data_IF_811847640996
#
_entry.id   IF_811847640996
#
_cell.length_a   1.000
_cell.length_b   1.000
_cell.length_c   1.000
_cell.angle_alpha   90.00
_cell.angle_beta   90.00
_cell.angle_gamma   90.00
#
_symmetry.space_group_name_H-M   'P 1'
#
loop_
_entity.id
_entity.type
_entity.pdbx_description
1 polymer ?
#
# COMPACT_ATOMS: atom_id res chain seq x y z
N UNK A 1 -28.24 15.56 0.60
CA UNK A 1 -28.30 14.21 -0.20
C UNK A 1 -26.87 13.65 -0.08
N UNK A 2 -26.92 12.42 0.55
CA UNK A 2 -25.77 12.07 0.73
C UNK A 2 -25.57 11.56 -0.67
N UNK A 3 -24.25 11.61 -1.39
CA UNK A 3 -23.30 11.52 -2.19
C UNK A 3 -23.50 9.92 -2.35
N UNK A 4 -24.24 9.12 -3.29
CA UNK A 4 -23.83 7.39 -3.01
C UNK A 4 -22.73 7.17 -3.76
N UNK A 5 -21.52 6.86 -2.52
CA UNK A 5 -20.37 6.52 -3.03
C UNK A 5 -20.27 5.17 -2.28
N UNK A 6 -19.60 4.48 -3.33
CA UNK A 6 -19.71 2.75 -4.11
C UNK A 6 -18.69 2.15 -3.26
N UNK A 7 -17.73 3.14 -2.68
CA UNK A 7 -16.20 2.54 -1.35
C UNK A 7 -16.71 3.04 -0.11
N UNK A 8 -17.85 3.25 0.01
CA UNK A 8 -18.26 3.22 1.67
C UNK A 8 -17.91 1.94 2.35
N UNK A 9 -17.44 2.37 3.76
CA UNK A 9 -17.17 0.90 4.19
C UNK A 9 -15.84 -0.22 3.63
N UNK A 10 -15.28 0.59 3.00
CA UNK A 10 -14.49 -0.08 2.36
C UNK A 10 -13.07 0.11 2.78
N UNK A 11 -12.02 -0.80 2.58
CA UNK A 11 -10.47 -0.47 3.31
C UNK A 11 -9.70 -0.91 2.12
N UNK A 12 -8.31 0.33 1.45
CA UNK A 12 -7.98 -0.14 0.47
C UNK A 12 -6.57 0.46 1.13
N UNK A 13 -5.30 -0.74 0.83
CA UNK A 13 -4.22 -0.54 1.14
C UNK A 13 -3.63 -0.03 0.11
N UNK A 14 -2.44 1.02 0.20
CA UNK A 14 -1.91 1.78 -0.49
C UNK A 14 -0.27 1.20 -0.38
N UNK A 15 0.62 0.42 -1.22
CA UNK A 15 1.80 0.42 -1.10
C UNK A 15 2.73 0.91 -1.91
N UNK A 16 3.21 1.58 -1.67
CA UNK A 16 4.45 2.97 -2.82
C UNK A 16 5.86 2.87 -2.30
N UNK A 17 6.46 2.62 -2.71
CA UNK A 17 8.28 2.70 -2.50
C UNK A 17 8.75 2.64 -3.76
N UNK A 18 10.18 3.69 -3.59
CA UNK A 18 11.36 4.19 -4.89
C UNK A 18 11.75 2.64 -5.09
N UNK A 19 11.45 2.70 -6.75
CA UNK A 19 12.20 1.31 -7.55
C UNK A 19 13.48 1.52 -7.86
N UNK A 20 14.09 0.96 -8.34
CA UNK A 20 15.72 1.10 -8.80
C UNK A 20 15.43 1.79 -10.44
N UNK A 21 14.63 1.34 -11.08
CA UNK A 21 14.39 1.08 -12.65
C UNK A 21 13.55 2.75 -12.44
N UNK A 22 12.90 3.28 -11.81
CA UNK A 22 12.47 4.69 -12.03
C UNK A 22 13.45 5.56 -13.16
N UNK A 23 14.46 5.62 -13.16
CA UNK A 23 15.66 6.67 -14.06
C UNK A 23 15.47 6.07 -15.35
N UNK A 24 15.73 4.47 -15.46
CA UNK A 24 15.87 4.04 -17.07
C UNK A 24 14.64 4.38 -17.52
N UNK A 25 13.41 4.25 -17.20
CA UNK A 25 11.96 4.50 -17.17
C UNK A 25 11.60 5.93 -17.70
N UNK A 26 12.60 6.99 -17.16
CA UNK A 26 12.70 8.33 -17.82
C UNK A 26 11.69 9.15 -16.29
N UNK A 27 11.45 8.15 -15.28
CA UNK A 27 10.67 8.28 -13.94
C UNK A 27 11.45 8.63 -12.71
N UNK A 28 10.76 9.53 -11.74
CA UNK A 28 11.24 9.83 -10.42
C UNK A 28 10.38 9.82 -9.40
N UNK A 29 10.74 10.02 -8.19
CA UNK A 29 10.00 9.72 -7.36
C UNK A 29 8.83 11.00 -7.45
N UNK A 30 8.89 12.09 -7.76
CA UNK A 30 7.67 12.47 -7.87
C UNK A 30 6.28 12.19 -9.00
N UNK A 31 7.04 11.25 -9.66
CA UNK A 31 5.89 10.68 -10.48
C UNK A 31 5.17 9.68 -9.54
N UNK A 32 5.80 8.92 -8.28
CA UNK A 32 5.27 8.12 -7.36
C UNK A 32 4.32 8.69 -6.96
N UNK A 33 5.02 10.02 -5.97
CA UNK A 33 4.39 10.71 -5.36
C UNK A 33 2.85 11.29 -6.05
N UNK A 34 2.79 11.81 -7.54
CA UNK A 34 1.50 12.32 -7.98
C UNK A 34 0.74 10.84 -8.41
N UNK A 35 1.11 9.73 -8.40
CA UNK A 35 0.15 8.93 -8.76
C UNK A 35 -0.19 8.19 -7.40
N UNK A 36 0.66 8.16 -6.29
CA UNK A 36 -0.29 7.98 -4.62
C UNK A 36 -0.97 9.12 -4.51
N UNK A 37 -0.70 10.23 -4.32
CA UNK A 37 -1.64 11.34 -4.01
C UNK A 37 -2.85 11.19 -4.84
N UNK A 38 -3.07 11.22 -5.96
CA UNK A 38 -4.28 11.13 -6.84
C UNK A 38 -5.59 9.87 -6.62
N UNK A 39 -4.03 8.83 -6.68
CA UNK A 39 -5.18 7.36 -6.32
C UNK A 39 -5.75 7.60 -4.67
N UNK A 40 -5.40 8.26 -3.75
CA UNK A 40 -5.98 8.49 -2.22
C UNK A 40 -6.99 9.44 -2.74
N UNK A 41 -6.77 10.57 -3.69
CA UNK A 41 -7.84 11.55 -3.51
C UNK A 41 -9.11 10.96 -3.88
N UNK A 42 -9.23 10.24 -5.05
CA UNK A 42 -10.07 9.44 -5.78
C UNK A 42 -11.03 8.93 -4.80
N UNK A 43 -9.85 7.56 -3.92
CA UNK A 43 -10.62 6.51 -2.87
C UNK A 43 -11.61 7.36 -1.85
N UNK A 44 -10.86 8.30 -1.35
CA UNK A 44 -11.62 9.18 -0.26
C UNK A 44 -12.30 9.60 -0.80
N UNK A 45 -12.67 10.23 -1.93
CA UNK A 45 -13.64 11.21 -2.47
C UNK A 45 -14.98 9.91 -2.57
N UNK A 46 -14.66 8.51 -3.01
CA UNK A 46 -15.10 7.41 -3.48
C UNK A 46 -15.72 6.89 -2.40
N UNK A 47 -15.19 7.03 -0.71
CA UNK A 47 -15.47 6.33 0.64
C UNK A 47 -14.55 5.81 1.16
N UNK A 48 -13.45 5.54 0.56
CA UNK A 48 -12.71 4.36 0.96
C UNK A 48 -12.03 4.67 2.44
N UNK A 49 -11.54 4.13 3.04
CA UNK A 49 -10.80 3.96 4.03
C UNK A 49 -9.36 3.53 3.67
N UNK A 50 -8.06 4.38 3.90
CA UNK A 50 -6.67 3.93 3.04
C UNK A 50 -5.97 3.59 4.33
N UNK A 51 -5.42 2.48 4.29
CA UNK A 51 -4.37 1.73 4.73
C UNK A 51 -3.05 2.38 4.41
N UNK A 52 -2.57 3.09 4.77
CA UNK A 52 -0.89 3.14 4.20
C UNK A 52 0.49 2.71 5.25
N UNK A 53 1.32 2.04 4.99
CA UNK A 53 2.44 1.50 6.40
C UNK A 53 3.80 2.57 6.41
N UNK A 54 3.67 3.65 5.45
CA UNK A 54 4.83 4.41 5.61
C UNK A 54 5.61 5.61 6.71
N UNK A 55 6.63 5.51 6.50
CA UNK A 55 7.46 6.50 7.36
C UNK A 55 7.02 7.65 7.88
N UNK A 56 7.74 8.06 9.26
CA UNK A 56 6.90 9.75 8.99
C UNK A 56 8.45 10.58 9.02
N UNK A 57 8.83 10.33 8.29
CA UNK A 57 10.11 11.25 7.59
C UNK A 57 9.38 12.63 6.56
N UNK A 58 9.59 13.88 7.13
CA UNK A 58 9.83 15.33 6.46
C UNK A 58 10.06 15.30 4.78
N UNK A 59 9.04 15.62 4.98
CA UNK A 59 8.34 15.58 3.56
C UNK A 59 8.41 14.04 2.20
N UNK A 60 8.15 13.46 3.06
CA UNK A 60 7.87 11.89 2.45
C UNK A 60 6.44 11.66 2.30
N UNK A 61 5.91 10.65 1.81
CA UNK A 61 4.35 10.14 1.09
C UNK A 61 3.54 10.48 2.00
N UNK A 62 3.86 9.90 3.40
CA UNK A 62 2.95 10.03 4.75
C UNK A 62 2.08 11.27 4.76
N UNK A 63 3.11 12.33 5.27
CA UNK A 63 2.88 13.96 5.05
C UNK A 63 1.98 14.29 4.40
N UNK A 64 2.13 14.19 2.74
CA UNK A 64 1.54 14.50 1.91
C UNK A 64 0.13 13.56 1.80
N UNK A 65 -0.32 12.41 2.41
CA UNK A 65 -1.07 11.72 2.59
C UNK A 65 -2.25 11.96 3.94
N UNK A 66 -1.30 12.67 5.01
CA UNK A 66 -2.35 12.92 6.32
C UNK A 66 -2.15 14.29 6.26
N UNK A 67 -2.04 15.38 5.04
CA UNK A 67 -2.71 16.56 4.37
C UNK A 67 -3.84 16.86 3.80
N UNK A 68 -3.84 15.36 2.46
CA UNK A 68 -5.15 15.12 1.76
C UNK A 68 -6.16 14.52 2.80
N UNK A 69 -6.38 13.44 3.47
CA UNK A 69 -7.23 12.78 4.77
C UNK A 69 -7.49 14.58 4.96
N UNK A 70 -6.59 14.99 5.65
CA UNK A 70 -7.42 16.42 6.19
C UNK A 70 -8.22 17.55 5.13
N UNK A 71 -7.81 17.42 4.27
CA UNK A 71 -8.42 17.86 3.00
C UNK A 71 -10.14 17.47 2.75
N UNK A 72 -9.65 16.17 2.53
CA UNK A 72 -11.24 15.24 1.93
C UNK A 72 -11.65 14.57 3.19
N UNK A 73 -11.51 14.48 4.31
CA UNK A 73 -12.02 13.93 5.52
C UNK A 73 -13.45 15.17 5.75
N UNK A 74 -14.69 14.67 5.64
CA UNK A 74 -15.77 14.96 5.40
C UNK A 74 -16.68 14.74 6.85
N UNK A 75 -16.44 13.30 7.43
CA UNK A 75 -16.60 12.87 8.52
C UNK A 75 -15.63 12.85 9.41
N UNK A 76 -15.74 13.45 10.51
CA UNK A 76 -14.84 13.85 11.83
C UNK A 76 -15.17 12.45 12.97
N UNK A 77 -15.70 11.84 12.70
CA UNK A 77 -16.17 10.47 13.43
C UNK A 77 -15.33 9.70 13.35
N UNK A 78 -14.64 9.06 11.82
CA UNK A 78 -13.90 8.16 11.56
C UNK A 78 -12.75 8.69 10.56
N UNK A 79 -11.55 8.10 10.47
CA UNK A 79 -10.28 8.66 9.73
C UNK A 79 -10.56 7.75 8.83
N UNK A 80 -10.08 8.78 7.64
CA UNK A 80 -10.18 8.21 5.83
C UNK A 80 -8.99 7.66 5.98
N UNK A 81 -8.18 7.40 6.80
CA UNK A 81 -6.57 7.03 6.45
C UNK A 81 -6.15 6.67 7.83
N UNK A 82 -5.28 5.30 7.69
CA UNK A 82 -4.81 4.88 9.13
C UNK A 82 -3.46 4.55 8.46
N UNK A 83 -2.51 4.91 9.43
CA UNK A 83 -1.27 4.77 9.30
C UNK A 83 -0.50 3.52 10.53
N UNK A 84 -0.55 2.64 9.54
CA UNK A 84 -0.10 1.33 10.36
C UNK A 84 1.18 1.02 11.12
N UNK A 85 1.81 1.40 12.10
CA UNK A 85 3.32 1.35 12.43
C UNK A 85 3.55 0.25 13.47
N UNK A 86 4.24 -0.47 12.02
CA UNK A 86 5.16 -1.80 13.10
C UNK A 86 5.70 -1.82 14.29
N UNK A 87 5.62 -2.12 14.58
CA UNK A 87 6.52 -2.52 15.78
C UNK A 87 8.24 -2.38 16.09
N UNK A 88 9.06 -2.84 14.90
CA UNK A 88 10.55 -2.45 14.87
C UNK A 88 10.60 -0.50 14.65
N UNK A 89 9.81 -0.09 14.35
CA UNK A 89 9.66 1.08 13.87
C UNK A 89 9.07 2.20 15.05
N UNK A 90 7.96 1.82 15.44
CA UNK A 90 7.73 3.02 16.80
C UNK A 90 8.00 2.50 17.65
N UNK A 91 8.82 1.68 18.11
CA UNK A 91 9.70 0.91 19.45
C UNK A 91 10.80 1.81 19.50
N UNK A 92 11.78 2.23 18.19
CA UNK A 92 13.18 3.08 18.47
C UNK A 92 12.83 4.63 18.45
N UNK A 93 11.35 5.46 18.04
CA UNK A 93 11.01 6.41 18.49
C UNK A 93 10.19 7.00 19.53
N UNK A 94 11.02 8.51 20.39
CA UNK A 94 10.59 9.20 21.06
C UNK A 94 8.87 9.23 21.14
N UNK A 95 8.26 8.30 22.12
CA UNK A 95 7.26 8.38 22.85
C UNK A 95 5.95 9.60 22.62
N UNK A 96 6.85 10.80 22.78
CA UNK A 96 6.29 12.02 23.31
C UNK A 96 6.05 12.33 21.84
N UNK A 97 6.67 12.59 20.98
CA UNK A 97 6.92 12.71 19.38
C UNK A 97 6.39 12.15 19.06
N UNK A 98 5.91 10.91 19.19
CA UNK A 98 4.64 10.05 18.52
C UNK A 98 3.34 10.44 18.73
N UNK A 99 3.20 10.76 19.82
CA UNK A 99 1.68 10.77 20.76
C UNK A 99 1.56 12.40 20.02
N UNK A 100 2.18 13.14 20.08
CA UNK A 100 2.46 14.28 19.22
C UNK A 100 1.86 14.05 17.92
N UNK A 101 2.59 13.62 16.97
CA UNK A 101 2.59 13.39 15.95
C UNK A 101 0.91 12.46 15.60
N UNK A 102 0.35 11.63 16.38
CA UNK A 102 -0.65 10.70 16.40
C UNK A 102 -1.77 12.13 16.55
N UNK A 103 -1.52 12.92 17.49
CA UNK A 103 -2.93 13.98 17.92
C UNK A 103 -3.19 14.97 17.26
N UNK A 104 -1.77 15.21 16.40
CA UNK A 104 -2.19 16.27 14.84
C UNK A 104 -3.13 15.81 13.71
N UNK A 105 -2.95 14.95 13.56
CA UNK A 105 -3.16 13.93 12.46
C UNK A 105 -5.23 13.34 12.49
N UNK A 106 -5.61 13.40 13.74
CA UNK A 106 -6.75 12.86 14.28
C UNK A 106 -7.45 13.96 14.07
N UNK A 107 -8.85 13.71 13.88
CA UNK A 107 -9.56 12.85 13.29
C UNK A 107 -9.55 12.57 11.95
N UNK A 108 -8.92 13.20 11.35
CA UNK A 108 -9.13 12.66 9.80
C UNK A 108 -8.42 11.24 9.65
N UNK A 109 -7.25 11.19 10.15
CA UNK A 109 -6.42 10.19 10.07
C UNK A 109 -6.20 9.49 11.43
N UNK A 110 -5.57 8.59 11.81
CA UNK A 110 -5.16 7.79 12.61
C UNK A 110 -3.85 6.73 12.38
N UNK A 111 -3.05 6.81 13.95
CA UNK A 111 -1.64 6.26 14.09
C UNK A 111 -1.74 5.15 14.70
N UNK A 112 -1.95 3.85 13.89
CA UNK A 112 -1.72 2.60 15.19
C UNK A 112 -0.13 1.98 15.20
N UNK A 113 -0.41 1.68 16.10
CA UNK A 113 1.26 1.07 16.93
C UNK A 113 1.09 -0.31 17.26
N UNK A 114 1.79 -0.88 16.25
CA UNK A 114 1.04 -2.43 16.22
C UNK A 114 2.30 -3.25 17.19
N UNK A 115 1.62 -4.19 17.77
CA UNK A 115 2.67 -5.36 18.70
C UNK A 115 3.63 -6.36 17.17
N UNK A 116 4.57 -7.09 17.86
CA UNK A 116 5.65 -7.68 17.38
C UNK A 116 4.51 -9.16 16.63
N UNK A 117 3.17 -9.02 16.92
CA UNK A 117 2.17 -10.08 16.52
C UNK A 117 0.94 -9.20 15.52
N UNK A 118 1.14 -7.77 15.14
CA UNK A 118 0.51 -7.19 14.30
C UNK A 118 -0.86 -7.05 14.98
N UNK A 119 -1.02 -6.77 16.49
CA UNK A 119 -2.39 -6.49 16.94
C UNK A 119 -1.80 -4.65 17.37
N UNK A 120 -3.16 -3.86 17.22
CA UNK A 120 -2.60 -2.67 17.85
C UNK A 120 -2.62 -2.78 19.29
N UNK A 121 -1.44 -2.02 19.45
CA UNK A 121 -1.57 -1.46 21.26
C UNK A 121 -2.21 -0.21 21.41
N UNK A 122 -3.06 -0.02 22.40
CA UNK A 122 -3.69 1.22 22.82
C UNK A 122 -2.36 1.83 23.37
N UNK A 123 -2.80 3.52 22.95
CA UNK A 123 -1.42 4.40 23.13
C UNK A 123 -0.75 4.22 24.62
N UNK A 124 -1.79 3.87 25.64
CA UNK A 124 -1.52 4.59 27.19
C UNK A 124 -0.98 2.67 27.32
N UNK A 125 -1.16 1.63 27.22
CA UNK A 125 0.11 0.23 27.21
C UNK A 125 1.35 0.89 26.34
N UNK A 126 1.22 1.21 25.15
CA UNK A 126 2.71 1.34 24.80
C UNK A 126 3.58 2.28 25.77
N UNK A 127 2.95 3.24 26.09
CA UNK A 127 3.45 4.35 26.87
C UNK A 127 4.02 3.30 28.30
N UNK A 128 3.24 2.91 28.73
CA UNK A 128 3.27 1.91 29.78
C UNK A 128 4.47 0.88 29.79
N UNK A 129 4.53 0.32 28.67
CA UNK A 129 5.27 -1.21 28.81
C UNK A 129 6.54 -0.95 27.94
N UNK A 130 6.38 -0.17 27.29
CA UNK A 130 7.76 0.23 26.03
C UNK A 130 8.85 1.60 26.24
N UNK A 131 10.56 1.10 26.55
CA UNK A 131 10.91 2.37 26.48
C UNK A 131 11.80 2.08 24.78
N UNK A 132 12.12 3.57 24.43
CA UNK A 132 12.76 3.28 23.63
C UNK A 132 13.57 2.56 23.16
N UNK A 133 14.01 1.00 22.59
CA UNK A 133 15.01 0.53 22.47
C UNK A 133 15.59 0.28 20.46
N UNK A 134 16.89 -0.66 20.34
CA UNK A 134 16.92 -1.13 19.00
C UNK A 134 16.53 -2.19 19.14
N UNK A 135 15.76 -2.22 18.08
CA UNK A 135 14.92 -3.82 17.62
C UNK A 135 16.46 -4.77 16.84
N UNK A 136 16.17 -6.22 16.99
CA UNK A 136 16.74 -7.19 16.04
C UNK A 136 16.48 -7.16 14.75
N UNK A 137 17.32 -7.66 14.18
CA UNK A 137 17.10 -7.84 12.99
C UNK A 137 16.16 -9.18 12.87
N UNK A 138 15.89 -9.87 13.41
CA UNK A 138 14.76 -10.75 13.88
C UNK A 138 13.34 -10.12 13.98
N UNK A 139 13.51 -9.17 15.19
CA UNK A 139 12.16 -8.10 15.12
C UNK A 139 12.11 -7.09 14.30
N UNK A 140 12.81 -6.85 12.99
CA UNK A 140 12.42 -6.33 12.21
C UNK A 140 12.09 -7.09 10.95
N UNK A 141 12.43 -8.25 10.87
CA UNK A 141 11.72 -8.90 9.94
C UNK A 141 10.04 -9.75 10.68
N UNK A 142 10.22 -9.95 12.02
CA UNK A 142 8.65 -9.88 12.45
C UNK A 142 7.64 -9.20 12.48
N UNK A 143 8.42 -8.01 12.87
CA UNK A 143 7.12 -7.11 13.08
C UNK A 143 6.81 -5.90 11.56
N UNK A 144 7.69 -6.53 10.53
CA UNK A 144 7.67 -6.10 9.69
C UNK A 144 6.25 -6.96 8.35
N UNK A 145 6.50 -8.32 8.32
CA UNK A 145 5.73 -8.93 8.53
C UNK A 145 4.62 -9.20 8.81
N UNK A 146 4.15 -9.13 10.45
CA UNK A 146 3.52 -8.92 11.00
C UNK A 146 2.09 -7.72 11.26
N UNK A 147 3.11 -6.59 10.74
CA UNK A 147 1.85 -5.64 10.03
C UNK A 147 1.79 -5.89 8.55
N UNK A 148 2.29 -6.14 7.54
CA UNK A 148 1.86 -6.50 6.12
C UNK A 148 0.91 -7.53 6.58
N UNK A 149 0.90 -8.58 7.47
CA UNK A 149 -0.28 -9.54 7.14
C UNK A 149 -1.61 -9.09 7.83
N UNK A 150 -0.94 -7.71 9.13
CA UNK A 150 -2.81 -7.03 9.73
C UNK A 150 -2.98 -6.14 8.45
N UNK A 151 -2.45 -5.79 8.45
CA UNK A 151 -2.72 -4.78 6.86
C UNK A 151 -3.91 -5.34 6.02
N UNK A 152 -3.22 -6.43 4.95
CA UNK A 152 -3.18 -7.54 4.16
C UNK A 152 -4.86 -8.33 5.02
N UNK A 153 -5.00 -8.27 6.28
CA UNK A 153 -6.37 -8.95 6.38
C UNK A 153 -7.23 -8.12 6.91
N UNK A 154 -7.23 -6.62 6.62
CA UNK A 154 -8.19 -6.12 7.53
C UNK A 154 -8.48 -5.31 5.88
N UNK A 155 -7.70 -5.30 4.31
CA UNK A 155 -8.31 -4.42 3.30
C UNK A 155 -8.75 -5.32 2.36
N UNK A 156 -9.79 -4.28 1.75
CA UNK A 156 -10.40 -5.42 0.89
C UNK A 156 -10.05 -5.68 -0.69
N UNK A 157 -8.79 -4.56 -0.54
CA UNK A 157 -8.03 -4.46 -1.93
C UNK A 157 -6.55 -3.63 -1.38
N UNK A 158 -5.68 -4.18 -2.50
CA UNK A 158 -4.26 -3.45 -2.30
C UNK A 158 -3.53 -3.15 -3.31
N UNK A 159 -3.14 -1.84 -3.66
CA UNK A 159 -2.79 -1.23 -4.87
C UNK A 159 -1.05 -1.04 -4.31
N UNK A 160 -0.70 -1.15 -5.63
CA UNK A 160 1.10 -1.83 -5.33
C UNK A 160 2.05 -1.08 -6.54
N UNK A 161 2.97 0.01 -6.19
CA UNK A 161 3.62 0.72 -7.27
C UNK A 161 5.21 0.70 -7.14
N UNK A 162 5.92 0.43 -7.98
CA UNK A 162 7.16 0.34 -7.82
C UNK A 162 7.55 -0.35 -6.69
N UNK A 163 8.23 -0.30 -6.04
CA UNK A 163 9.30 -0.97 -4.97
C UNK A 163 10.57 -1.36 -5.06
N UNK A 164 11.60 -1.56 -3.77
CA UNK A 164 12.77 -1.97 -4.06
C UNK A 164 13.28 -3.40 -4.32
N UNK A 165 14.42 -4.03 -5.11
CA UNK A 165 14.05 -5.45 -5.32
C UNK A 165 15.96 -5.49 -4.44
N UNK A 166 16.24 -4.43 -3.90
CA UNK A 166 17.30 -4.25 -3.14
C UNK A 166 17.46 -3.79 -1.88
N UNK A 167 18.28 -3.89 -0.71
CA UNK A 167 18.76 -3.39 0.44
C UNK A 167 17.18 -3.17 1.36
N UNK A 168 16.24 -4.38 0.81
CA UNK A 168 14.96 -4.13 1.93
C UNK A 168 15.41 -4.42 3.26
N UNK A 169 14.58 -4.33 4.06
CA UNK A 169 14.14 -5.10 5.64
C UNK A 169 12.92 -6.19 5.41
N UNK A 170 13.59 -6.74 6.13
CA UNK A 170 12.95 -8.46 6.42
C UNK A 170 12.82 -9.85 5.05
N UNK A 171 12.11 -10.42 5.18
CA UNK A 171 12.69 -11.98 4.68
C UNK A 171 12.55 -11.72 2.96
N UNK A 172 11.75 -10.42 2.16
CA UNK A 172 11.69 -10.34 0.60
C UNK A 172 11.35 -9.12 0.62
N UNK A 173 10.94 -8.52 -0.82
CA UNK A 173 10.85 -7.36 -0.92
C UNK A 173 9.26 -7.15 -0.37
N UNK A 174 9.21 -6.21 0.44
CA UNK A 174 8.20 -5.57 0.93
C UNK A 174 6.82 -5.41 0.02
N UNK A 175 6.62 -4.95 -1.28
CA UNK A 175 5.68 -4.95 -1.89
C UNK A 175 5.49 -5.86 -2.45
N UNK A 176 6.26 -7.12 -2.65
CA UNK A 176 6.32 -8.63 -3.29
C UNK A 176 5.51 -9.00 -1.82
N UNK A 177 6.15 -9.43 -0.61
CA UNK A 177 5.42 -9.61 0.45
C UNK A 177 4.10 -8.86 0.94
N UNK A 178 3.56 -7.88 0.59
CA UNK A 178 2.49 -7.22 0.78
C UNK A 178 1.31 -7.61 -0.04
N UNK A 179 1.71 -7.85 -1.46
CA UNK A 179 1.04 -8.94 -2.60
C UNK A 179 0.67 -10.12 -2.21
N UNK A 180 1.94 -11.21 -1.86
CA UNK A 180 1.18 -12.29 -1.52
C UNK A 180 0.35 -12.35 -0.34
N UNK A 181 0.39 -11.22 0.95
CA UNK A 181 -0.82 -11.47 2.02
C UNK A 181 -1.77 -11.12 1.63
N UNK A 182 -1.94 -9.61 0.66
CA UNK A 182 -2.84 -9.66 0.43
C UNK A 182 -4.36 -11.03 -0.16
N UNK A 183 -3.22 -11.50 -1.39
CA UNK A 183 -3.70 -12.89 -2.43
C UNK A 183 -4.27 -13.82 -1.35
N UNK A 184 -3.49 -13.79 -0.04
CA UNK A 184 -3.60 -14.68 0.83
C UNK A 184 -5.07 -14.57 1.35
N UNK A 185 -5.03 -13.27 1.95
CA UNK A 185 -6.14 -12.80 2.57
C UNK A 185 -7.62 -12.66 1.37
N UNK A 186 -7.53 -12.82 0.37
CA UNK A 186 -9.01 -13.02 -0.44
C UNK A 186 -9.32 -11.47 -1.03
N UNK A 187 -8.15 -10.67 -1.02
CA UNK A 187 -8.39 -9.20 -1.23
C UNK A 187 -7.52 -9.23 -3.27
N UNK A 188 -8.86 -7.56 -3.63
CA UNK A 188 -7.98 -7.53 -4.78
C UNK A 188 -7.04 -6.67 -4.70
N UNK A 189 -6.01 -7.52 -5.99
CA UNK A 189 -4.30 -7.05 -6.33
C UNK A 189 -4.24 -6.33 -7.40
N UNK A 190 -3.87 -5.13 -7.53
CA UNK A 190 -3.52 -3.61 -8.28
C UNK A 190 -2.07 -3.50 -8.76
N UNK A 191 -1.58 -4.22 -9.78
CA UNK A 191 -0.24 -3.75 -9.66
C UNK A 191 -0.27 -3.13 -10.94
N UNK A 192 0.75 -2.05 -10.23
CA UNK A 192 1.36 -0.75 -11.48
C UNK A 192 2.32 -1.26 -11.78
N UNK A 193 2.85 -2.07 -12.22
CA UNK A 193 4.17 -2.59 -12.91
C UNK A 193 5.02 -1.43 -14.04
N UNK A 194 4.53 -0.08 -13.88
CA UNK A 194 5.20 0.40 -15.21
C UNK A 194 6.63 1.65 -14.20
N UNK A 195 5.98 1.41 -13.00
CA UNK A 195 7.45 2.12 -12.59
C UNK A 195 8.26 0.97 -11.96
N UNK A 196 8.24 -0.32 -12.72
CA UNK A 196 9.38 -1.25 -12.39
C UNK A 196 9.34 -1.84 -10.61
N UNK A 197 10.81 -2.05 -10.54
CA UNK A 197 11.40 -2.42 -9.05
C UNK A 197 10.37 -3.73 -9.29
N UNK A 198 9.66 -4.23 -7.75
CA UNK A 198 9.28 -5.51 -7.24
C UNK A 198 7.89 -5.60 -7.74
N UNK A 199 6.66 -4.57 -8.06
CA UNK A 199 5.62 -4.42 -8.57
C UNK A 199 5.70 -5.03 -10.18
N UNK A 200 6.80 -4.60 -10.80
CA UNK A 200 6.99 -4.59 -12.08
C UNK A 200 7.69 -5.96 -12.30
N UNK A 201 8.27 -6.70 -11.80
CA UNK A 201 9.25 -7.95 -11.68
C UNK A 201 7.77 -8.86 -11.15
N UNK A 202 6.71 -8.66 -10.27
CA UNK A 202 5.61 -9.35 -10.26
C UNK A 202 4.62 -9.61 -11.74
N UNK A 203 4.52 -8.16 -11.72
CA UNK A 203 3.90 -8.55 -13.62
C UNK A 203 4.78 -9.14 -14.71
N UNK A 204 5.66 -9.11 -14.55
CA UNK A 204 6.83 -10.07 -15.57
C UNK A 204 6.61 -11.76 -15.44
N UNK A 205 6.32 -12.18 -14.07
CA UNK A 205 6.26 -13.48 -13.49
C UNK A 205 4.44 -14.06 -13.59
N UNK A 206 3.27 -12.59 -13.94
CA UNK A 206 2.14 -13.10 -14.08
C UNK A 206 1.92 -13.20 -15.94
N UNK A 207 2.68 -12.88 -16.58
CA UNK A 207 2.41 -12.65 -17.93
C UNK A 207 2.17 -11.34 -18.54
N UNK A 208 1.98 -10.50 -17.26
CA UNK A 208 1.08 -8.96 -17.42
C UNK A 208 2.68 -8.00 -18.34
N UNK A 209 3.72 -8.38 -18.00
CA UNK A 209 4.37 -7.53 -18.78
C UNK A 209 5.41 -8.07 -19.28
N UNK A 210 5.95 -7.92 -20.61
CA UNK A 210 7.29 -8.29 -21.23
C UNK A 210 8.37 -7.09 -21.11
N UNK A 211 9.12 -7.39 -20.03
CA UNK A 211 10.29 -6.40 -19.90
C UNK A 211 11.49 -7.25 -20.23
N UNK A 212 11.91 -8.34 -20.87
CA UNK A 212 12.59 -9.31 -21.11
C UNK A 212 13.57 -8.36 -21.91
N UNK A 213 13.33 -7.13 -22.68
CA UNK A 213 14.02 -6.55 -23.40
C UNK A 213 14.81 -5.24 -22.95
N UNK A 214 14.87 -5.46 -21.09
CA UNK A 214 15.10 -4.15 -20.39
C UNK A 214 15.92 -4.37 -19.56
N UNK A 215 15.91 -5.69 -19.08
CA UNK A 215 16.74 -5.82 -17.56
C UNK A 215 17.82 -7.05 -17.80
N UNK A 216 19.11 -6.58 -16.99
CA UNK A 216 20.49 -7.89 -17.08
C UNK A 216 19.37 -8.87 -15.41
N UNK A 217 19.43 -10.13 -16.39
CA UNK A 217 18.63 -10.90 -15.90
C UNK A 217 19.75 -11.07 -14.30
N UNK A 218 18.75 -11.19 -13.14
CA UNK A 218 18.72 -11.24 -11.74
C UNK A 218 17.99 -11.25 -10.72
N UNK A 219 16.74 -11.25 -10.69
CA UNK A 219 15.99 -10.70 -9.42
C UNK A 219 15.62 -11.52 -8.19
N UNK A 220 16.66 -11.32 -7.07
CA UNK A 220 16.11 -12.03 -5.98
C UNK A 220 14.40 -12.80 -5.75
N UNK A 221 13.40 -12.18 -6.53
CA UNK A 221 12.35 -12.35 -6.88
C UNK A 221 11.88 -13.62 -7.61
N UNK A 222 12.94 -13.57 -8.52
CA UNK A 222 12.75 -14.18 -9.94
C UNK A 222 11.96 -15.45 -9.04
N UNK A 223 10.75 -16.23 -9.94
CA UNK A 223 9.88 -17.47 -9.71
C UNK A 223 9.60 -17.86 -8.33
N UNK A 224 9.57 -16.69 -7.45
CA UNK A 224 8.86 -16.79 -6.38
C UNK A 224 7.45 -17.00 -6.66
N UNK A 225 7.19 -16.47 -7.71
CA UNK A 225 5.37 -16.36 -8.09
C UNK A 225 5.19 -17.45 -9.56
N UNK A 226 6.36 -18.08 -9.87
CA UNK A 226 6.12 -18.90 -10.58
C UNK A 226 4.70 -20.12 -10.56
N UNK A 227 3.94 -20.17 -9.71
CA UNK A 227 2.63 -20.80 -9.09
C UNK A 227 1.46 -19.81 -9.53
N UNK A 228 1.39 -18.28 -9.18
CA UNK A 228 0.74 -17.35 -9.24
C UNK A 228 0.21 -17.04 -11.26
N UNK A 229 -0.70 -16.41 -10.64
CA UNK A 229 -1.75 -16.22 -12.01
C UNK A 229 -2.94 -15.09 -12.16
N UNK A 230 -3.27 -14.06 -13.33
CA UNK A 230 -3.49 -13.14 -13.26
C UNK A 230 -4.89 -13.57 -12.72
N UNK A 231 -5.58 -14.75 -12.40
CA UNK A 231 -6.82 -15.12 -12.17
C UNK A 231 -6.48 -14.80 -10.38
N UNK A 232 -5.65 -14.88 -9.90
CA UNK A 232 -5.41 -14.41 -8.29
C UNK A 232 -5.26 -13.46 -8.02
N UNK A 233 -5.56 -12.00 -8.66
CA UNK A 233 -5.40 -10.78 -8.60
C UNK A 233 -7.24 -10.20 -8.45
N UNK A 234 -8.06 -10.68 -8.66
CA UNK A 234 -9.00 -10.51 -8.34
C UNK A 234 -10.04 -9.08 -8.32
N UNK A 235 -9.27 -8.08 -9.27
CA UNK A 235 -9.44 -6.89 -9.68
C UNK A 235 -10.62 -5.92 -10.43
N UNK A 236 -11.62 -7.36 -10.76
CA UNK A 236 -12.55 -7.33 -11.75
C UNK A 236 -11.90 -6.31 -12.93
N UNK A 237 -10.80 -6.28 -12.98
CA UNK A 237 -10.56 -6.25 -14.79
C UNK A 237 -10.04 -7.41 -15.54
N UNK A 238 -10.55 -6.91 -16.95
CA UNK A 238 -10.13 -8.09 -17.63
C UNK A 238 -8.48 -8.06 -18.26
N UNK A 239 -8.04 -9.69 -18.68
CA UNK A 239 -6.92 -9.39 -18.86
C UNK A 239 -6.09 -8.66 -19.67
N UNK A 240 -6.87 -7.56 -20.84
CA UNK A 240 -6.48 -6.65 -21.30
C UNK A 240 -5.91 -5.34 -20.32
N UNK A 241 -7.11 -4.80 -19.70
CA UNK A 241 -7.44 -3.99 -18.78
C UNK A 241 -5.92 -4.31 -17.75
N UNK A 242 -6.07 -5.76 -17.12
CA UNK A 242 -4.85 -6.02 -16.37
C UNK A 242 -3.53 -5.46 -16.81
N UNK A 243 -3.15 -5.93 -18.05
CA UNK A 243 -1.72 -5.73 -18.82
C UNK A 243 -2.01 -4.03 -18.92
N UNK A 244 -2.90 -3.46 -19.70
CA UNK A 244 -2.91 -1.93 -19.52
C UNK A 244 -2.41 -1.43 -18.41
N UNK A 245 -3.25 -1.71 -16.97
CA UNK A 245 -2.93 -1.13 -15.69
C UNK A 245 -1.36 -1.51 -15.58
N UNK A 246 -1.12 -3.07 -15.46
CA UNK A 246 0.73 -3.32 -15.62
C UNK A 246 1.48 -2.49 -16.29
N UNK A 247 1.17 -1.98 -17.27
CA UNK A 247 2.36 -1.21 -18.31
C UNK A 247 2.28 0.47 -18.20
N UNK A 248 0.92 0.71 -17.55
CA UNK A 248 0.82 2.17 -17.24
C UNK A 248 1.87 2.99 -16.46
N UNK A 249 2.35 4.03 -16.73
CA UNK A 249 3.02 5.14 -16.23
C UNK A 249 1.97 6.41 -16.19
N UNK A 250 0.94 6.66 -16.66
CA UNK A 250 -0.06 7.56 -16.64
C UNK A 250 -1.02 7.76 -15.09
N UNK A 251 -0.84 8.61 -14.84
CA UNK A 251 -1.41 8.82 -13.05
C UNK A 251 -2.46 8.44 -13.44
N UNK A 252 -3.51 8.93 -14.60
CA UNK A 252 -5.02 8.90 -14.59
C UNK A 252 -5.46 7.88 -15.37
N UNK A 253 -4.69 7.29 -16.25
CA UNK A 253 -4.89 5.75 -16.14
C UNK A 253 -4.96 4.90 -15.38
N UNK A 254 -4.35 4.86 -14.40
CA UNK A 254 -4.11 3.92 -12.97
C UNK A 254 -5.44 4.22 -12.79
N UNK A 255 -5.68 5.66 -11.98
CA UNK A 255 -6.87 5.94 -11.08
C UNK A 255 -7.82 5.27 -11.94
N UNK A 256 -7.83 5.62 -13.50
CA UNK A 256 -9.33 5.12 -13.56
C UNK A 256 -9.63 3.94 -13.81
N UNK A 257 -8.29 2.41 -13.91
CA UNK A 257 -8.28 1.22 -14.22
C UNK A 257 -8.45 0.98 -12.64
N UNK A 258 -7.69 1.16 -11.66
CA UNK A 258 -8.31 1.02 -10.41
C UNK A 258 -10.13 1.09 -9.93
N UNK A 259 -10.29 2.66 -10.26
CA UNK A 259 -11.81 3.16 -9.66
C UNK A 259 -12.63 1.72 -10.71
N UNK A 260 -12.63 1.61 -12.07
CA UNK A 260 -12.76 0.70 -12.70
C UNK A 260 -13.38 -0.81 -12.07
N UNK A 261 -12.41 -1.09 -11.97
CA UNK A 261 -11.92 -2.79 -11.10
C UNK A 261 -13.17 -2.88 -9.97
N UNK A 262 -12.36 -1.72 -9.27
CA UNK A 262 -12.78 -1.94 -7.43
C UNK A 262 -14.28 -1.48 -7.61
N UNK A 263 -15.16 -1.20 -8.44
CA UNK A 263 -16.77 -0.57 -8.79
C UNK A 263 -16.87 -1.69 -9.26
N UNK A 264 -16.70 -2.76 -10.27
CA UNK A 264 -16.92 -3.86 -10.82
C UNK A 264 -16.95 -4.91 -9.78
N UNK A 265 -15.49 -4.59 -8.72
CA UNK A 265 -16.18 -5.62 -7.90
C UNK A 265 -17.08 -5.47 -6.51
N UNK A 266 -17.31 -4.31 -6.10
CA UNK A 266 -17.82 -4.08 -4.92
C UNK A 266 -19.22 -3.57 -5.16
N UNK A 267 -19.74 -3.48 -6.54
CA UNK A 267 -20.76 -2.93 -7.11
C UNK A 267 -21.58 -4.02 -7.69
N UNK A 268 -22.74 -4.87 -7.01
CA UNK A 268 -22.71 -5.49 -7.84
C UNK A 268 -23.76 -5.24 -9.84
N UNK A 269 -23.67 -6.14 -10.67
CA UNK A 269 -24.26 -5.48 -11.87
C UNK A 269 -25.74 -5.69 -11.71
N UNK A 270 -26.23 -4.58 -11.43
CA UNK A 270 -27.67 -4.21 -11.54
C UNK A 270 -28.58 -5.11 -12.39
N UNK A 271 -28.92 -6.38 -12.21
CA UNK A 271 -29.25 -7.18 -12.61
C UNK A 271 -30.44 -6.58 -14.13
N UNK A 272 -30.36 -7.24 -15.24
CA UNK A 272 -31.44 -6.72 -16.43
C UNK A 272 -32.48 -8.14 -16.09
#
# INVERSE_FOLDING_TARGET
MRVDRFLDGRTISLSVSNSPDLKRLGLGEAHLRDTLVELARHLIAEGAILLYGGDLRKGGFTEQLFQLAYRHAHDVSKPVLINPQPWPVHITANWSELEAAAKAVAPAAAMEFLDLQGVPMPPARRAAELTPMLPTEEDWEAGLTAMRRAVAGRADAAILIGGKMDGYKGRMPGVVEEALEAMNAGSAVYLVGGFGGAAGALCEDLGLLDLRTQRPRQSPATGLFSNLTEGDLHTGLDGSELRQLAKSRNTDEIVALVLRGLRRRFVAPKGG
#
